data_IF_268351648679
#
_entry.id   IF_268351648679
#
_cell.length_a   1.000
_cell.length_b   1.000
_cell.length_c   1.000
_cell.angle_alpha   90.00
_cell.angle_beta   90.00
_cell.angle_gamma   90.00
#
_symmetry.space_group_name_H-M   'P 1'
#
loop_
_entity.id
_entity.type
_entity.pdbx_description
1 polymer ?
#
# COMPACT_ATOMS: atom_id res chain seq x y z
N UNK A 1 3.63 6.40 -22.23
CA UNK A 1 5.08 5.85 -21.76
C UNK A 1 6.34 6.93 -21.40
N UNK A 2 6.72 7.53 -21.89
CA UNK A 2 7.95 8.74 -21.36
C UNK A 2 7.21 9.42 -20.84
N UNK A 3 6.05 9.87 -20.91
CA UNK A 3 5.67 11.29 -19.74
C UNK A 3 5.49 10.56 -18.47
N UNK A 4 5.00 9.77 -18.02
CA UNK A 4 4.61 8.73 -17.00
C UNK A 4 6.16 8.65 -16.39
N UNK A 5 7.22 8.10 -17.06
CA UNK A 5 8.55 8.08 -16.48
C UNK A 5 9.12 9.37 -16.18
N UNK A 6 8.88 10.20 -16.80
CA UNK A 6 9.40 11.81 -16.68
C UNK A 6 8.93 12.30 -15.46
N UNK A 7 7.24 12.21 -15.32
CA UNK A 7 6.79 12.80 -14.09
C UNK A 7 7.15 11.94 -13.15
N UNK A 8 7.11 10.50 -12.26
CA UNK A 8 7.58 10.12 -11.41
C UNK A 8 9.32 10.12 -11.34
N UNK A 9 9.94 10.38 -12.33
CA UNK A 9 11.14 10.70 -11.87
C UNK A 9 11.36 12.09 -11.43
N UNK A 10 10.47 13.18 -11.66
CA UNK A 10 10.78 14.61 -11.68
C UNK A 10 10.22 14.34 -9.74
N UNK A 11 9.15 13.94 -9.89
CA UNK A 11 8.67 13.67 -8.00
C UNK A 11 9.77 12.57 -7.07
N UNK A 12 10.11 11.98 -7.68
CA UNK A 12 11.21 10.56 -6.49
C UNK A 12 12.15 11.40 -6.83
N UNK A 13 13.18 11.73 -7.34
CA UNK A 13 14.06 12.28 -7.48
C UNK A 13 14.03 13.64 -7.26
N UNK A 14 13.49 14.28 -6.87
CA UNK A 14 13.51 16.38 -6.21
C UNK A 14 12.76 15.26 -4.29
N UNK A 15 12.08 14.41 -4.21
CA UNK A 15 10.97 14.46 -3.30
C UNK A 15 12.55 13.47 -1.95
N UNK A 16 13.43 13.40 -2.56
CA UNK A 16 14.38 12.92 -2.13
C UNK A 16 16.02 13.66 -2.06
N UNK A 17 15.92 14.30 -2.88
CA UNK A 17 16.85 15.23 -2.83
C UNK A 17 17.64 16.20 -1.88
N UNK A 18 18.80 16.12 -1.42
CA UNK A 18 19.31 16.69 -0.09
C UNK A 18 19.23 15.81 0.77
N UNK A 19 18.57 14.47 1.10
CA UNK A 19 18.76 13.46 1.70
C UNK A 19 20.22 12.99 0.93
N UNK A 20 20.99 12.14 1.78
CA UNK A 20 21.99 11.64 0.96
C UNK A 20 21.71 10.26 0.63
N UNK A 21 21.30 10.74 -0.64
CA UNK A 21 21.36 9.40 -1.60
C UNK A 21 22.69 8.83 -1.69
N UNK A 22 22.83 7.75 -1.11
CA UNK A 22 24.15 7.03 -1.21
C UNK A 22 24.56 7.51 -2.93
N UNK A 23 26.06 7.55 -2.60
CA UNK A 23 26.70 7.64 -4.00
C UNK A 23 26.65 6.64 -4.78
N UNK A 24 26.89 7.24 -6.38
CA UNK A 24 25.76 5.64 -7.17
C UNK A 24 26.84 4.33 -6.77
N UNK A 25 28.31 4.21 -6.37
CA UNK A 25 28.34 3.48 -6.47
C UNK A 25 28.16 2.54 -4.87
N UNK A 26 28.17 3.44 -4.33
CA UNK A 26 27.28 3.09 -2.98
C UNK A 26 26.55 1.89 -3.30
N UNK A 27 25.44 2.78 -3.62
CA UNK A 27 23.95 1.88 -3.70
C UNK A 27 24.34 0.97 -4.53
N UNK A 28 24.77 0.56 -5.95
CA UNK A 28 25.02 -0.80 -6.77
C UNK A 28 25.86 -1.75 -5.87
N UNK A 29 26.91 -1.25 -4.76
CA UNK A 29 27.09 -2.44 -4.14
C UNK A 29 26.21 -2.62 -2.88
N UNK A 30 25.35 -2.28 -2.16
CA UNK A 30 24.39 -2.66 -1.24
C UNK A 30 23.24 -3.37 -2.41
N UNK A 31 22.83 -3.13 -3.35
CA UNK A 31 22.13 -3.92 -4.73
C UNK A 31 22.59 -5.51 -4.82
N UNK A 32 23.77 -4.86 -5.49
CA UNK A 32 24.75 -6.24 -5.25
C UNK A 32 24.20 -7.40 -4.26
N UNK A 33 25.06 -6.87 -2.88
CA UNK A 33 24.72 -7.57 -2.09
C UNK A 33 23.19 -8.21 -1.71
N UNK A 34 22.26 -7.47 -1.77
CA UNK A 34 20.95 -7.81 -1.84
C UNK A 34 20.84 -9.06 -3.16
N UNK A 35 21.10 -8.82 -4.09
CA UNK A 35 20.61 -9.61 -5.23
C UNK A 35 21.42 -11.52 -4.67
N UNK A 36 23.05 -11.09 -4.26
CA UNK A 36 23.96 -12.20 -3.98
C UNK A 36 22.82 -12.63 -2.71
N UNK A 37 22.07 -11.99 -1.78
CA UNK A 37 21.45 -12.48 -0.52
C UNK A 37 20.09 -13.02 -1.33
N UNK A 38 19.95 -12.99 -2.43
CA UNK A 38 18.37 -13.92 -3.26
C UNK A 38 17.53 -13.23 -3.93
N UNK A 39 17.71 -12.12 -3.78
CA UNK A 39 16.60 -11.55 -4.51
C UNK A 39 17.06 -10.94 -6.11
N UNK A 40 17.55 -12.10 -7.24
CA UNK A 40 17.95 -12.00 -7.74
C UNK A 40 16.81 -11.17 -9.27
N UNK A 41 15.53 -11.44 -9.00
CA UNK A 41 14.37 -11.04 -9.79
C UNK A 41 14.08 -9.61 -9.94
N UNK A 42 13.96 -8.50 -8.38
CA UNK A 42 12.95 -7.33 -8.71
C UNK A 42 14.79 -6.68 -8.12
N UNK A 43 16.03 -6.92 -7.49
CA UNK A 43 17.10 -5.50 -7.15
C UNK A 43 17.41 -5.49 -8.23
N UNK A 44 17.90 -5.71 -9.15
CA UNK A 44 18.54 -4.79 -10.30
C UNK A 44 17.56 -3.94 -10.56
N UNK A 45 16.19 -4.28 -10.49
CA UNK A 45 15.01 -3.54 -11.63
C UNK A 45 14.83 -2.81 -10.97
N UNK A 46 14.96 -2.71 -9.30
CA UNK A 46 14.95 -1.90 -8.52
C UNK A 46 15.91 -0.93 -8.35
N UNK A 47 17.28 -0.94 -8.65
CA UNK A 47 18.12 -0.29 -8.82
C UNK A 47 17.93 0.58 -10.14
N UNK A 48 18.02 -0.03 -11.19
CA UNK A 48 17.73 0.63 -12.46
C UNK A 48 16.63 1.60 -12.33
N UNK A 49 15.16 1.28 -11.57
CA UNK A 49 14.55 2.26 -11.73
C UNK A 49 14.40 3.26 -10.96
N UNK A 50 15.33 3.58 -9.76
CA UNK A 50 15.68 4.53 -9.35
C UNK A 50 17.49 5.47 -9.64
N UNK A 51 18.20 4.54 -10.54
CA UNK A 51 19.16 5.41 -10.91
C UNK A 51 19.38 6.47 -11.48
N UNK A 52 18.44 7.02 -12.26
CA UNK A 52 18.36 8.22 -12.32
C UNK A 52 18.39 9.49 -11.20
N UNK A 53 17.74 9.26 -10.46
CA UNK A 53 18.19 10.07 -9.25
C UNK A 53 19.60 10.63 -8.88
N UNK A 54 20.66 9.87 -8.66
CA UNK A 54 21.62 9.80 -8.88
C UNK A 54 22.41 10.84 -9.07
N UNK A 55 22.14 11.41 -10.33
CA UNK A 55 22.24 12.40 -11.59
C UNK A 55 21.61 12.74 -11.82
N UNK A 56 20.30 13.61 -10.75
CA UNK A 56 19.35 14.59 -10.74
C UNK A 56 19.77 16.11 -10.82
N UNK A 57 20.77 15.88 -9.80
CA UNK A 57 21.75 17.45 -9.98
C UNK A 57 21.01 17.92 -8.41
N UNK A 58 21.83 19.14 -8.65
CA UNK A 58 21.74 20.05 -6.57
C UNK A 58 20.03 20.12 -6.95
N UNK A 59 19.65 19.80 -5.98
CA UNK A 59 17.69 20.50 -5.82
C UNK A 59 17.75 20.88 -4.49
N UNK A 60 16.83 21.65 -4.28
CA UNK A 60 16.81 22.06 -2.84
C UNK A 60 16.05 20.77 -1.92
N UNK A 61 16.54 21.06 -0.88
CA UNK A 61 15.92 19.85 0.41
C UNK A 61 14.43 20.20 0.56
N UNK A 62 13.64 18.97 0.35
CA UNK A 62 13.07 18.75 1.32
C UNK A 62 12.78 18.12 2.63
N UNK A 63 12.51 18.87 3.30
CA UNK A 63 13.19 18.37 5.16
C UNK A 63 11.43 17.13 4.86
N UNK A 64 11.07 16.38 5.62
CA UNK A 64 10.29 15.33 6.23
C UNK A 64 9.33 16.57 7.42
N UNK A 65 7.92 17.19 6.40
CA UNK A 65 7.04 17.65 8.07
C UNK A 65 6.85 16.25 8.66
N UNK A 66 7.59 16.20 9.79
CA UNK A 66 6.83 14.80 11.10
C UNK A 66 5.45 15.82 12.07
N UNK A 67 4.50 15.12 11.70
CA UNK A 67 3.62 15.41 12.57
C UNK A 67 3.67 15.91 14.10
N UNK A 68 3.79 16.96 14.66
CA UNK A 68 3.71 17.48 16.21
C UNK A 68 2.37 16.12 17.31
N UNK A 69 3.08 16.67 18.59
CA UNK A 69 1.86 15.57 19.24
C UNK A 69 0.29 16.40 19.19
N UNK A 70 -0.03 17.12 18.27
CA UNK A 70 -1.33 17.93 18.47
C UNK A 70 -1.73 17.55 17.18
N UNK A 71 -0.90 16.79 16.26
CA UNK A 71 -1.73 16.04 14.72
C UNK A 71 -3.11 15.22 15.14
N UNK A 72 -4.12 15.33 15.32
CA UNK A 72 -5.18 14.29 15.72
C UNK A 72 -6.10 13.70 14.62
N UNK A 73 -5.85 13.98 13.22
CA UNK A 73 -6.54 13.19 12.59
C UNK A 73 -5.98 12.04 12.76
N UNK A 74 -7.61 11.32 12.71
CA UNK A 74 -7.63 10.07 12.71
C UNK A 74 -7.51 9.39 10.93
N UNK A 75 -6.50 8.42 11.09
CA UNK A 75 -6.31 8.03 9.89
C UNK A 75 -6.43 6.08 9.88
N UNK A 76 -6.52 5.57 8.80
CA UNK A 76 -6.93 4.20 8.43
C UNK A 76 -5.89 3.68 7.70
N UNK A 77 -4.86 2.44 8.36
CA UNK A 77 -3.76 2.44 7.15
C UNK A 77 -3.92 0.63 7.19
N UNK A 78 -3.25 0.56 6.01
CA UNK A 78 -4.06 -1.39 5.17
C UNK A 78 -2.70 -1.55 5.15
N UNK A 79 -2.18 -2.57 5.03
CA UNK A 79 -0.78 -2.83 4.65
C UNK A 79 -0.94 -4.81 5.03
N UNK A 80 -0.74 -5.51 3.83
CA UNK A 80 -0.42 -6.53 3.88
C UNK A 80 1.34 -7.05 4.26
N UNK A 81 1.49 -8.30 5.13
CA UNK A 81 2.55 -8.66 5.50
C UNK A 81 3.91 -8.78 4.76
N UNK A 82 4.00 -9.39 3.65
CA UNK A 82 5.09 -9.15 2.91
C UNK A 82 4.61 -8.81 1.29
N UNK A 83 4.18 -6.98 1.56
CA UNK A 83 4.22 -6.34 0.30
C UNK A 83 5.84 -6.35 0.20
N UNK A 84 6.25 -6.46 -1.07
CA UNK A 84 7.57 -6.00 -1.50
C UNK A 84 7.96 -4.73 -1.99
N UNK A 85 6.89 -4.22 -2.34
CA UNK A 85 7.34 -2.74 -2.89
C UNK A 85 7.43 -1.51 -1.63
N UNK A 86 6.26 -1.70 -0.47
CA UNK A 86 6.14 -1.15 0.56
C UNK A 86 6.27 -2.22 1.76
N UNK A 87 7.63 -2.52 2.07
CA UNK A 87 7.44 -3.26 3.40
C UNK A 87 6.61 -2.73 4.78
N UNK A 88 6.56 -3.76 4.95
CA UNK A 88 5.08 -3.60 6.51
C UNK A 88 6.03 -2.76 7.96
N UNK A 89 7.22 -3.01 7.99
CA UNK A 89 7.87 -2.11 8.79
C UNK A 89 7.61 -0.67 8.14
N UNK A 90 7.21 -0.58 7.29
CA UNK A 90 7.14 1.06 6.99
C UNK A 90 5.42 1.55 7.17
N UNK A 91 4.48 0.44 7.18
CA UNK A 91 3.57 0.89 7.71
C UNK A 91 3.62 0.65 9.55
N UNK A 92 4.16 0.25 9.82
CA UNK A 92 4.42 0.49 11.42
C UNK A 92 5.64 1.78 12.15
N UNK A 93 5.91 1.98 11.38
CA UNK A 93 6.85 3.73 11.67
C UNK A 93 6.35 4.58 10.90
N UNK A 94 4.93 4.16 9.98
CA UNK A 94 3.96 5.28 9.50
C UNK A 94 2.67 5.47 10.67
N UNK A 95 2.79 4.28 11.48
CA UNK A 95 1.66 4.06 12.63
C UNK A 95 2.25 4.63 13.94
N UNK A 96 3.22 4.66 14.25
CA UNK A 96 3.91 5.18 14.93
C UNK A 96 4.18 6.73 15.07
N UNK A 97 4.44 7.31 13.36
CA UNK A 97 4.35 8.54 13.11
C UNK A 97 2.99 9.42 13.75
N UNK A 98 1.89 8.77 12.92
CA UNK A 98 0.69 9.19 13.26
C UNK A 98 0.05 8.40 14.39
N UNK A 99 -0.38 9.28 15.35
CA UNK A 99 -0.19 8.34 16.63
C UNK A 99 -2.14 7.88 16.74
N UNK A 100 -2.50 8.64 16.34
CA UNK A 100 -4.19 8.77 15.81
C UNK A 100 -4.58 7.51 15.07
N UNK A 101 -3.87 7.20 14.32
CA UNK A 101 -3.73 5.97 13.35
C UNK A 101 -4.14 4.71 13.93
N UNK A 102 -4.99 4.06 12.63
CA UNK A 102 -5.30 2.48 13.47
C UNK A 102 -4.57 1.74 12.08
N UNK A 103 -3.90 0.88 12.40
CA UNK A 103 -3.13 -0.20 11.40
C UNK A 103 -3.91 -1.20 11.27
N UNK A 104 -4.89 -1.83 10.11
CA UNK A 104 -5.25 -2.94 9.88
C UNK A 104 -3.94 -3.89 8.66
N UNK A 105 -3.85 -4.85 9.91
CA UNK A 105 -2.50 -5.70 9.24
C UNK A 105 -3.33 -6.85 8.33
N UNK A 106 -2.68 -7.30 7.49
CA UNK A 106 -3.18 -9.06 7.04
C UNK A 106 -1.73 -9.65 6.60
N UNK A 107 -1.56 -10.96 7.87
CA UNK A 107 -0.71 -11.54 8.28
C UNK A 107 -0.64 -12.84 6.56
N UNK A 108 0.31 -12.82 6.13
CA UNK A 108 0.63 -13.77 5.31
C UNK A 108 0.39 -13.38 3.97
N UNK A 109 -0.16 -12.14 3.79
CA UNK A 109 -0.24 -11.82 2.51
C UNK A 109 0.92 -11.04 1.98
N UNK A 110 0.67 -11.17 0.58
CA UNK A 110 1.90 -10.44 -0.43
C UNK A 110 1.64 -9.39 -1.70
N UNK A 111 0.28 -8.47 -1.47
CA UNK A 111 -0.02 -8.32 -2.83
C UNK A 111 0.52 -6.78 -2.38
N UNK A 112 0.63 -5.95 -3.17
CA UNK A 112 0.85 -4.35 -3.28
C UNK A 112 -0.28 -3.46 -3.50
N UNK A 113 -1.23 -2.76 -2.55
CA UNK A 113 -1.66 -1.81 -2.78
C UNK A 113 -3.42 -2.18 -2.78
N UNK A 114 -3.73 -3.17 -2.18
CA UNK A 114 -4.91 -4.18 -2.20
C UNK A 114 -5.92 -3.46 -1.52
N UNK A 115 -6.88 -2.80 -1.70
CA UNK A 115 -8.30 -2.94 -0.71
C UNK A 115 -9.16 -2.57 -1.50
N UNK A 116 -10.42 -2.61 -1.46
CA UNK A 116 -12.19 -2.47 -1.82
C UNK A 116 -11.78 -3.43 -3.02
N UNK A 117 -11.40 -4.66 -3.35
CA UNK A 117 -11.51 -5.77 -4.17
C UNK A 117 -13.40 -6.39 -4.20
N UNK A 118 -13.92 -5.98 -3.10
CA UNK A 118 -14.66 -7.08 -2.91
C UNK A 118 -14.96 -8.36 -2.55
N UNK A 119 -13.46 -8.49 -2.50
CA UNK A 119 -13.63 -10.22 -1.63
C UNK A 119 -12.87 -10.54 -0.33
N UNK A 120 -13.20 -9.41 0.70
CA UNK A 120 -12.28 -9.56 1.61
C UNK A 120 -13.51 -8.80 3.06
N UNK A 121 -14.52 -9.31 3.26
CA UNK A 121 -15.13 -9.17 4.24
C UNK A 121 -15.13 -8.96 5.52
N UNK A 122 -13.89 -8.76 6.14
CA UNK A 122 -12.97 -8.37 7.33
C UNK A 122 -12.27 -6.97 6.93
N UNK A 123 -11.74 -6.64 5.80
CA UNK A 123 -11.26 -5.91 5.52
C UNK A 123 -12.19 -4.33 5.04
N UNK A 124 -12.78 -4.82 3.98
CA UNK A 124 -13.75 -3.71 3.12
C UNK A 124 -14.64 -3.39 4.27
N UNK A 125 -15.34 -3.85 5.22
CA UNK A 125 -15.92 -3.73 6.36
C UNK A 125 -15.18 -2.81 6.90
N UNK A 126 -14.06 -2.91 7.30
CA UNK A 126 -13.54 -1.97 8.31
C UNK A 126 -13.26 -0.58 7.51
N UNK A 127 -12.79 -0.34 6.26
CA UNK A 127 -12.44 0.59 5.24
C UNK A 127 -14.30 1.32 4.93
N UNK A 128 -15.45 0.57 5.03
CA UNK A 128 -16.51 0.67 4.91
C UNK A 128 -17.05 1.63 5.66
N UNK A 129 -16.52 1.39 7.11
CA UNK A 129 -17.40 1.95 8.33
C UNK A 129 -16.35 2.88 8.73
N UNK A 130 -15.02 2.91 8.63
CA UNK A 130 -14.22 4.32 8.72
C UNK A 130 -14.56 5.24 7.19
N UNK A 131 -15.18 4.78 6.34
CA UNK A 131 -15.28 6.03 5.21
C UNK A 131 -16.97 6.37 5.28
N UNK A 132 -17.81 5.96 6.48
CA UNK A 132 -19.37 6.02 6.32
C UNK A 132 -19.17 7.04 7.92
N UNK A 133 -18.48 6.38 8.75
CA UNK A 133 -18.98 7.24 9.86
C UNK A 133 -17.21 8.15 10.60
N UNK A 134 -16.26 7.78 10.07
CA UNK A 134 -14.51 8.14 10.63
C UNK A 134 -14.51 7.68 11.44
N UNK A 135 -14.90 6.22 12.00
CA UNK A 135 -14.66 5.77 13.46
C UNK A 135 -13.76 4.81 13.22
N UNK A 136 -12.59 4.68 13.79
CA UNK A 136 -11.50 3.59 13.64
C UNK A 136 -12.18 2.59 14.58
N UNK A 137 -11.34 1.25 14.11
CA UNK A 137 -10.91 0.02 15.25
C UNK A 137 -10.73 0.91 16.37
N UNK A 138 -10.28 -0.13 17.64
CA UNK A 138 -9.88 0.07 18.95
C UNK A 138 -7.92 -0.16 18.28
N UNK A 139 -7.59 1.45 18.60
CA UNK A 139 -5.88 0.91 18.84
C UNK A 139 -5.23 0.17 20.13
N UNK A 140 -4.57 -0.45 19.62
CA UNK A 140 -3.62 -1.65 20.60
C UNK A 140 -2.51 -0.91 21.06
N UNK A 141 -1.97 -0.87 22.29
CA UNK A 141 -1.05 -0.41 22.76
C UNK A 141 0.61 -0.87 22.31
N UNK A 142 0.46 -1.82 21.66
CA UNK A 142 1.47 -2.33 20.65
C UNK A 142 1.86 -1.72 19.75
N UNK A 143 3.38 -1.55 19.67
CA UNK A 143 3.85 -0.80 18.31
C UNK A 143 4.29 -1.54 17.41
N UNK A 144 5.08 -2.94 17.36
CA UNK A 144 5.69 -3.73 16.47
C UNK A 144 4.25 -4.97 15.93
N UNK A 145 3.21 -4.37 15.87
CA UNK A 145 2.16 -5.24 15.04
C UNK A 145 1.00 -4.28 14.91
N UNK A 146 0.16 -5.09 13.66
CA UNK A 146 -1.58 -4.11 13.64
C UNK A 146 -2.25 -3.97 14.56
N UNK A 147 -2.90 -3.03 14.37
CA UNK A 147 -3.98 -3.05 15.68
C UNK A 147 -5.21 -3.91 15.11
N UNK A 148 -5.59 -4.09 14.01
CA UNK A 148 -6.38 -5.10 13.74
C UNK A 148 -6.08 -6.37 12.56
N UNK A 149 -6.11 -7.31 12.79
CA UNK A 149 -5.30 -8.29 11.94
C UNK A 149 -7.04 -9.08 11.10
N UNK A 150 -6.47 -8.80 9.87
CA UNK A 150 -7.72 -9.93 8.52
C UNK A 150 -6.70 -10.70 7.95
N UNK A 151 -7.30 -11.86 7.09
CA UNK A 151 -6.98 -12.47 6.29
C UNK A 151 -7.17 -12.15 5.41
N UNK A 152 -5.22 -12.71 4.78
CA UNK A 152 -4.75 -12.03 3.65
C UNK A 152 -5.18 -12.17 2.22
N UNK A 153 -5.09 -11.55 1.18
CA UNK A 153 -5.87 -11.80 -0.26
C UNK A 153 -5.06 -13.39 -0.48
N UNK A 154 -6.03 -13.83 -1.19
CA UNK A 154 -5.66 -15.40 -1.82
C UNK A 154 -4.45 -15.16 -2.80
N UNK A 155 -3.60 -16.31 -2.57
CA UNK A 155 -2.70 -16.33 -3.61
C UNK A 155 -3.44 -16.64 -5.36
N UNK A 156 -2.84 -15.87 -6.11
CA UNK A 156 -3.01 -16.32 -7.60
C UNK A 156 -3.14 -18.14 -7.51
N UNK A 157 -4.35 -18.53 -7.94
CA UNK A 157 -4.26 -19.98 -8.21
C UNK A 157 -3.93 -20.28 -9.80
N UNK A 158 -2.51 -20.50 -9.60
CA UNK A 158 -2.22 -20.93 -11.51
C UNK A 158 -2.79 -21.99 -12.06
N UNK A 159 -3.97 -22.77 -11.23
CA UNK A 159 -4.37 -24.23 -11.90
C UNK A 159 -6.02 -23.73 -11.98
N UNK A 160 -6.45 -22.54 -11.97
CA UNK A 160 -7.70 -21.28 -11.86
C UNK A 160 -8.05 -21.77 -13.54
N UNK A 161 -8.87 -22.42 -13.75
CA UNK A 161 -9.40 -22.60 -15.47
C UNK A 161 -10.62 -21.33 -15.20
N UNK A 162 -11.24 -21.06 -14.63
CA UNK A 162 -12.28 -19.87 -14.18
C UNK A 162 -11.25 -18.18 -14.14
N UNK A 163 -11.98 -17.55 -16.09
CA UNK A 163 -11.31 -16.80 -16.08
C UNK A 163 -12.08 -15.69 -15.38
N UNK A 164 -13.07 -15.51 -14.58
CA UNK A 164 -13.38 -14.58 -13.75
C UNK A 164 -12.78 -14.17 -12.60
N UNK A 165 -12.02 -14.98 -11.57
CA UNK A 165 -11.25 -14.64 -10.93
C UNK A 165 -10.04 -14.30 -10.93
N UNK A 166 -9.30 -14.41 -12.36
CA UNK A 166 -7.84 -13.93 -13.17
C UNK A 166 -8.00 -12.65 -13.84
N UNK A 167 -9.26 -12.17 -13.86
CA UNK A 167 -9.70 -10.89 -14.79
C UNK A 167 -9.56 -10.08 -13.65
N UNK A 168 -9.57 -10.25 -12.39
CA UNK A 168 -9.60 -9.23 -10.67
C UNK A 168 -8.49 -9.22 -10.54
N UNK A 169 -7.38 -9.82 -10.88
CA UNK A 169 -6.09 -9.95 -10.06
C UNK A 169 -4.94 -9.07 -10.85
N UNK A 170 -5.48 -9.02 -12.40
CA UNK A 170 -4.05 -8.25 -13.31
C UNK A 170 -4.60 -7.34 -14.01
N UNK A 171 -6.07 -6.88 -14.31
CA UNK A 171 -6.78 -5.87 -14.78
C UNK A 171 -6.71 -6.17 -16.52
N UNK A 172 -7.56 -5.89 -17.39
CA UNK A 172 -7.53 -6.75 -18.94
C UNK A 172 -6.64 -5.86 -20.05
N UNK A 173 -6.04 -4.54 -19.12
CA UNK A 173 -5.45 -3.38 -20.03
C UNK A 173 -6.46 -2.76 -20.54
N UNK A 174 -7.97 -3.00 -20.41
CA UNK A 174 -8.45 -2.31 -21.18
C UNK A 174 -9.89 -1.79 -20.02
N UNK A 175 -9.87 -0.60 -20.37
CA UNK A 175 -10.85 -0.01 -19.20
C UNK A 175 -12.01 -0.26 -19.16
N UNK A 176 -12.32 -0.71 -17.51
CA UNK A 176 -13.67 -1.45 -17.16
C UNK A 176 -13.70 -0.58 -15.81
N UNK A 177 -14.09 0.75 -15.82
CA UNK A 177 -14.06 1.59 -14.75
C UNK A 177 -15.55 1.58 -14.15
N UNK A 178 -16.35 -0.10 -14.43
CA UNK A 178 -17.95 0.36 -14.34
C UNK A 178 -18.02 -0.70 -13.41
N UNK A 179 -17.62 -2.04 -13.25
CA UNK A 179 -17.86 -3.11 -12.36
C UNK A 179 -17.43 -3.06 -11.14
N UNK A 180 -16.44 -2.54 -10.71
CA UNK A 180 -16.27 -2.28 -8.72
C UNK A 180 -17.15 -1.29 -8.32
N UNK A 181 -17.60 -0.40 -8.88
CA UNK A 181 -18.19 0.62 -8.37
C UNK A 181 -19.93 0.00 -8.01
N UNK A 182 -20.49 -0.83 -8.67
CA UNK A 182 -21.69 -1.17 -8.80
C UNK A 182 -22.41 -1.98 -7.30
N UNK A 183 -21.62 -2.57 -6.94
CA UNK A 183 -22.04 -3.63 -5.81
C UNK A 183 -21.66 -2.92 -4.61
N UNK A 184 -20.61 -1.81 -3.99
CA UNK A 184 -20.39 -1.33 -3.23
C UNK A 184 -21.66 0.27 -3.28
N UNK A 185 -21.47 0.79 -4.29
CA UNK A 185 -23.04 1.53 -4.43
C UNK A 185 -24.14 0.83 -3.55
N UNK A 186 -24.65 -0.18 -4.29
CA UNK A 186 -25.45 -1.18 -3.75
C UNK A 186 -25.55 -1.35 -1.93
N UNK A 187 -24.44 -1.53 -1.62
CA UNK A 187 -24.12 -1.97 0.23
C UNK A 187 -24.28 -0.30 0.18
N UNK A 188 -23.17 0.63 0.02
CA UNK A 188 -23.02 1.73 0.59
C UNK A 188 -24.68 2.60 0.83
N UNK A 189 -25.46 2.18 -0.15
CA UNK A 189 -26.86 2.69 -0.30
C UNK A 189 -28.19 2.13 0.85
N UNK A 190 -27.79 0.59 1.16
CA UNK A 190 -28.42 -0.82 1.72
C UNK A 190 -28.07 0.27 3.50
N UNK A 191 -26.87 0.58 3.46
CA UNK A 191 -26.09 1.05 4.47
C UNK A 191 -26.82 2.35 5.13
N UNK A 192 -26.36 3.16 4.12
CA UNK A 192 -27.17 4.73 5.07
C UNK A 192 -28.86 4.58 4.85
N UNK A 193 -29.29 3.64 4.34
CA UNK A 193 -30.67 3.17 4.25
C UNK A 193 -31.43 2.48 5.60
N UNK A 194 -30.77 2.09 6.14
CA UNK A 194 -30.76 1.44 7.56
C UNK A 194 -31.22 0.01 7.54
N UNK A 195 -31.10 -0.90 6.68
CA UNK A 195 -31.26 -2.34 6.82
C UNK A 195 -30.40 -3.32 7.04
N UNK A 196 -29.60 -3.76 8.02
CA UNK A 196 -28.37 -4.60 7.92
C UNK A 196 -29.47 -6.34 8.00
N UNK A 197 -28.29 -6.70 7.14
CA UNK A 197 -29.09 -8.35 6.58
C UNK A 197 -29.36 -8.75 7.85
N UNK A 198 -29.93 -9.89 8.61
CA UNK A 198 -29.24 -11.00 9.96
C UNK A 198 -29.37 -12.25 9.21
N UNK A 199 -27.69 -12.73 8.94
CA UNK A 199 -27.71 -14.02 8.35
C UNK A 199 -27.02 -14.81 9.65
N UNK A 200 -27.95 -15.70 9.61
CA UNK A 200 -27.99 -17.18 10.48
C UNK A 200 -27.01 -18.40 9.92
#
# INVERSE_FOLDING_TARGET
DDQEAGAFYSIVCRENAGGPWPVFEDAKLDYERNVDDGNELLGWGVFWSTSPCYFWGDVPELVPVIPDHNFDTKMLLIHEEFDAATPFSGALATREIFRQSVLVGLPGGVAHAESLLDIKPCLDRIIAEYLDTGVLPNRTATRNAADVECPPYPFPDPSATDTNTARFLFGDGEGDDDIMMVELKEELRRILNGNPLRHH
#
